data_IF_555865342293
#
_entry.id   IF_555865342293
#
_cell.length_a   1.000
_cell.length_b   1.000
_cell.length_c   1.000
_cell.angle_alpha   90.00
_cell.angle_beta   90.00
_cell.angle_gamma   90.00
#
_symmetry.space_group_name_H-M   'P 1'
#
loop_
_entity.id
_entity.type
_entity.pdbx_description
1 polymer ?
#
# COMPACT_ATOMS: atom_id res chain seq x y z
N UNK A 1 32.50 -22.67 -38.50
CA UNK A 1 33.17 -22.17 -36.79
C UNK A 1 32.30 -21.12 -36.56
N UNK A 2 31.41 -21.53 -35.48
CA UNK A 2 30.85 -20.88 -34.85
C UNK A 2 31.74 -20.18 -33.52
N UNK A 3 31.70 -19.05 -33.32
CA UNK A 3 32.48 -18.62 -31.94
C UNK A 3 31.47 -18.54 -31.10
N UNK A 4 31.91 -18.84 -29.60
CA UNK A 4 30.86 -18.53 -28.43
C UNK A 4 30.61 -17.29 -28.40
N UNK A 5 29.25 -17.20 -28.13
CA UNK A 5 28.93 -15.82 -27.16
C UNK A 5 29.22 -16.36 -26.13
N UNK A 6 29.90 -15.13 -25.64
CA UNK A 6 30.46 -15.17 -24.16
C UNK A 6 28.80 -14.26 -23.67
N UNK A 7 28.41 -14.85 -22.74
CA UNK A 7 27.50 -13.83 -21.72
C UNK A 7 28.08 -13.49 -20.87
N UNK A 8 28.36 -12.38 -21.26
CA UNK A 8 28.75 -11.24 -19.75
C UNK A 8 28.01 -11.65 -18.51
N UNK A 9 28.83 -12.03 -17.40
CA UNK A 9 27.62 -12.06 -16.45
C UNK A 9 26.86 -10.97 -15.68
N UNK A 10 25.89 -11.42 -15.51
CA UNK A 10 24.70 -10.59 -15.03
C UNK A 10 25.84 -9.83 -13.58
N UNK A 11 25.99 -8.70 -13.49
CA UNK A 11 26.54 -8.51 -11.99
C UNK A 11 25.14 -8.21 -11.44
N UNK A 12 25.18 -9.02 -10.13
CA UNK A 12 23.91 -8.51 -9.37
C UNK A 12 25.14 -7.31 -8.41
N UNK A 13 23.52 -6.59 -8.28
CA UNK A 13 24.01 -5.16 -7.02
C UNK A 13 24.14 -5.90 -5.93
N UNK A 14 25.49 -5.34 -4.94
CA UNK A 14 25.58 -6.18 -3.87
C UNK A 14 24.34 -5.14 -2.41
N UNK A 15 23.80 -6.23 -2.04
CA UNK A 15 22.10 -5.52 -0.58
C UNK A 15 22.47 -5.91 0.34
N UNK A 16 22.91 -4.75 1.22
CA UNK A 16 23.18 -4.82 2.70
C UNK A 16 21.36 -4.13 3.31
N UNK A 17 20.47 -5.07 3.82
CA UNK A 17 19.40 -4.51 4.49
C UNK A 17 19.21 -4.77 5.89
N UNK A 18 20.08 -5.74 6.76
CA UNK A 18 19.46 -6.13 8.31
C UNK A 18 18.57 -6.83 8.58
N UNK A 19 18.76 -7.14 9.67
CA UNK A 19 17.26 -8.31 9.97
C UNK A 19 16.82 -7.68 11.55
N UNK A 20 15.01 -8.31 11.39
CA UNK A 20 14.54 -7.47 12.50
C UNK A 20 15.22 -8.27 13.80
N UNK A 21 15.19 -7.78 15.16
CA UNK A 21 16.14 -8.35 16.07
C UNK A 21 15.47 -9.28 16.62
N UNK A 22 15.54 -10.23 17.78
CA UNK A 22 15.38 -11.67 18.18
C UNK A 22 13.79 -11.87 18.26
N UNK A 23 13.13 -12.60 17.90
CA UNK A 23 11.40 -13.18 17.84
C UNK A 23 11.05 -12.66 19.04
N UNK A 24 11.69 -12.69 20.29
CA UNK A 24 11.19 -12.51 21.75
C UNK A 24 11.00 -10.94 21.93
N UNK A 25 11.88 -10.39 21.49
CA UNK A 25 12.03 -9.22 21.43
C UNK A 25 10.84 -8.67 20.58
N UNK A 26 10.82 -9.00 19.21
CA UNK A 26 9.79 -8.72 18.00
C UNK A 26 8.23 -8.62 18.84
N UNK A 27 7.93 -9.67 19.02
CA UNK A 27 6.88 -9.69 19.85
C UNK A 27 6.77 -9.18 21.14
N UNK A 28 7.18 -8.95 22.01
CA UNK A 28 7.10 -8.10 22.94
C UNK A 28 6.81 -6.38 22.47
N UNK A 29 7.65 -5.86 21.90
CA UNK A 29 7.49 -4.52 21.34
C UNK A 29 5.85 -4.70 20.43
N UNK A 30 5.65 -5.41 19.20
CA UNK A 30 4.25 -5.67 19.15
C UNK A 30 3.21 -5.20 19.94
N UNK A 31 3.36 -6.40 21.02
CA UNK A 31 2.53 -6.33 22.40
C UNK A 31 2.45 -5.15 22.92
N UNK A 32 3.46 -4.13 23.57
CA UNK A 32 3.98 -3.20 23.72
C UNK A 32 2.73 -1.91 23.27
N UNK A 33 3.25 -1.92 21.79
CA UNK A 33 2.73 -1.11 21.27
C UNK A 33 1.13 -1.22 21.20
N UNK A 34 0.41 -2.43 20.88
CA UNK A 34 -0.89 -2.36 21.19
C UNK A 34 -1.83 -2.12 22.79
N UNK A 35 -0.83 -2.59 23.26
CA UNK A 35 -0.97 -2.01 25.23
C UNK A 35 -0.90 -0.34 25.35
N UNK A 36 -0.13 -0.01 24.73
CA UNK A 36 0.24 1.56 24.84
C UNK A 36 -0.96 2.42 24.59
N UNK A 37 -1.21 2.17 22.87
CA UNK A 37 -2.05 2.86 22.22
C UNK A 37 -3.21 2.01 22.43
N UNK A 38 -3.78 0.98 23.11
CA UNK A 38 -5.21 0.57 22.75
C UNK A 38 -6.49 1.59 23.27
N UNK A 39 -6.07 2.20 24.85
CA UNK A 39 -7.06 3.23 24.95
C UNK A 39 -6.93 4.18 24.54
N UNK A 40 -6.40 4.74 23.67
CA UNK A 40 -6.29 6.21 22.65
C UNK A 40 -7.91 5.49 22.12
N UNK A 41 -8.50 7.10 22.23
CA UNK A 41 -10.08 6.94 21.57
C UNK A 41 -10.35 8.14 20.60
N UNK A 42 -8.90 9.05 20.59
CA UNK A 42 -8.99 10.31 19.52
C UNK A 42 -9.26 10.02 18.09
N UNK A 43 -9.77 11.04 17.05
CA UNK A 43 -10.14 10.74 16.03
C UNK A 43 -11.40 10.34 15.42
N UNK A 44 -11.61 10.01 14.67
CA UNK A 44 -13.20 9.82 13.91
C UNK A 44 -12.93 8.63 12.75
N UNK A 45 -14.41 7.81 12.95
CA UNK A 45 -14.31 6.98 11.41
C UNK A 45 -14.50 7.84 10.45
N UNK A 46 -14.11 7.24 9.00
CA UNK A 46 -14.58 7.93 7.88
C UNK A 46 -15.75 7.95 7.69
N UNK A 47 -16.49 9.20 7.44
CA UNK A 47 -18.06 9.90 6.50
C UNK A 47 -17.78 9.28 5.40
N UNK A 48 -16.85 8.66 4.48
CA UNK A 48 -16.77 8.93 3.22
C UNK A 48 -18.07 8.00 2.56
N UNK A 49 -18.21 7.16 3.21
CA UNK A 49 -18.74 6.20 2.84
C UNK A 49 -19.71 5.51 4.05
N UNK A 50 -21.07 5.47 4.25
CA UNK A 50 -21.74 5.02 5.08
C UNK A 50 -21.38 3.84 5.75
N UNK A 51 -20.92 2.95 4.87
CA UNK A 51 -20.43 1.43 5.58
C UNK A 51 -19.20 1.91 6.87
N UNK A 52 -17.81 2.42 6.30
CA UNK A 52 -17.36 2.95 7.15
C UNK A 52 -17.05 3.71 8.27
N UNK A 53 -18.65 4.33 8.30
CA UNK A 53 -19.00 4.93 9.69
C UNK A 53 -19.42 4.33 10.67
N UNK A 54 -19.67 2.69 10.51
CA UNK A 54 -20.32 1.78 11.18
C UNK A 54 -19.12 0.98 11.87
N UNK A 55 -17.99 1.00 11.36
CA UNK A 55 -16.98 0.26 12.00
C UNK A 55 -17.04 0.56 13.06
N UNK A 56 -16.74 -0.52 14.22
CA UNK A 56 -16.60 -0.88 15.44
C UNK A 56 -15.20 0.40 15.94
N UNK A 57 -15.26 1.66 16.82
CA UNK A 57 -14.34 2.20 16.63
C UNK A 57 -13.08 1.76 17.71
N UNK A 58 -13.29 1.02 18.61
CA UNK A 58 -12.64 0.10 19.94
C UNK A 58 -11.38 -0.86 19.12
N UNK A 59 -12.07 -1.05 18.15
CA UNK A 59 -11.02 -2.47 17.07
C UNK A 59 -9.25 -1.59 16.65
N UNK A 60 -8.65 -2.77 17.19
CA UNK A 60 -7.02 -2.86 16.91
C UNK A 60 -6.50 -3.60 16.82
N UNK A 61 -5.97 -3.93 15.56
CA UNK A 61 -4.62 -5.04 15.48
C UNK A 61 -3.26 -4.53 15.09
N UNK A 62 -2.76 -4.84 15.67
CA UNK A 62 -0.84 -4.64 15.33
C UNK A 62 -0.37 -6.03 14.80
N UNK A 63 0.21 -5.78 13.47
CA UNK A 63 0.67 -7.02 13.36
C UNK A 63 1.93 -6.33 12.57
N UNK A 64 3.48 -7.55 13.02
CA UNK A 64 4.37 -7.31 11.61
C UNK A 64 4.51 -8.83 11.46
N UNK A 65 5.38 -8.54 10.52
CA UNK A 65 5.94 -9.98 9.59
C UNK A 65 7.46 -9.95 8.82
N UNK A 66 7.66 -10.55 9.23
CA UNK A 66 9.71 -10.39 8.90
C UNK A 66 9.44 -11.58 7.32
N UNK A 67 10.54 -10.85 6.38
CA UNK A 67 10.95 -11.09 5.66
C UNK A 67 11.02 -12.81 5.57
N UNK A 68 11.66 -13.57 6.69
CA UNK A 68 11.19 -14.95 6.94
C UNK A 68 9.95 -15.77 7.14
N UNK A 69 9.35 -14.99 7.01
CA UNK A 69 7.28 -15.37 6.89
C UNK A 69 7.21 -15.54 8.87
N UNK A 70 8.41 -14.92 9.43
CA UNK A 70 7.26 -15.10 10.91
C UNK A 70 6.42 -14.03 11.40
N UNK A 71 5.35 -14.18 12.01
CA UNK A 71 4.37 -13.17 12.22
C UNK A 71 4.11 -13.02 13.77
N UNK A 72 4.57 -11.92 14.03
CA UNK A 72 3.87 -11.43 15.29
C UNK A 72 2.98 -9.88 15.27
N UNK A 73 2.03 -10.53 16.22
CA UNK A 73 0.58 -9.68 16.25
C UNK A 73 -0.10 -9.36 18.00
N UNK A 74 -0.79 -8.43 18.24
CA UNK A 74 -1.68 -8.29 19.42
C UNK A 74 -2.61 -7.43 18.70
N UNK A 75 -3.88 -8.33 19.50
CA UNK A 75 -5.26 -7.20 19.25
C UNK A 75 -6.02 -8.12 18.29
N UNK A 76 -7.18 -7.11 17.55
CA UNK A 76 -7.93 -7.70 16.24
C UNK A 76 -7.40 -7.58 15.18
N UNK A 77 -6.25 -8.67 14.84
CA UNK A 77 -5.36 -8.62 13.50
C UNK A 77 -6.07 -9.32 12.73
N UNK A 78 -6.77 -10.04 12.97
CA UNK A 78 -7.37 -10.98 11.67
C UNK A 78 -8.92 -10.63 11.61
N UNK A 79 -9.62 -9.04 12.08
CA UNK A 79 -10.20 -9.12 11.54
C UNK A 79 -10.86 -8.15 10.44
N UNK A 80 -11.40 -8.24 9.62
CA UNK A 80 -11.57 -8.18 8.20
C UNK A 80 -12.16 -6.57 7.69
N UNK A 81 -11.66 -5.94 6.97
CA UNK A 81 -12.11 -4.94 6.78
C UNK A 81 -11.76 -4.12 5.33
N UNK A 82 -12.35 -3.17 4.37
CA UNK A 82 -12.31 -2.81 3.45
C UNK A 82 -10.31 -2.17 2.97
N UNK A 83 -9.43 -2.72 2.14
CA UNK A 83 -8.14 -2.13 2.05
C UNK A 83 -8.46 -1.03 1.21
N UNK A 84 -9.44 -0.33 0.87
CA UNK A 84 -9.29 1.27 0.53
C UNK A 84 -7.95 1.41 -0.10
N UNK A 85 -6.97 2.94 -0.28
CA UNK A 85 -6.47 3.03 -0.81
C UNK A 85 -4.61 2.30 -0.54
N UNK A 86 -5.19 1.30 0.66
CA UNK A 86 -3.85 0.59 0.71
C UNK A 86 -3.17 -0.10 -0.27
N UNK A 87 -4.60 -0.39 -1.09
CA UNK A 87 -4.15 -1.34 -2.98
C UNK A 87 -3.65 -0.72 -3.45
N UNK A 88 -3.27 0.30 -3.95
CA UNK A 88 -2.83 1.24 -4.40
C UNK A 88 -1.16 1.39 -4.88
N UNK A 89 -0.07 0.70 -3.92
CA UNK A 89 0.94 0.64 -4.32
C UNK A 89 0.99 -0.91 -4.56
N UNK A 90 0.60 -1.87 -4.15
CA UNK A 90 0.47 -3.50 -5.02
C UNK A 90 -0.62 -3.26 -6.31
N UNK A 91 -1.34 -2.42 -6.44
CA UNK A 91 -1.61 -2.24 -8.29
C UNK A 91 -0.81 -1.61 -9.10
N UNK A 92 0.23 -0.73 -8.26
CA UNK A 92 0.92 0.06 -9.18
C UNK A 92 2.15 -0.76 -9.07
N UNK A 93 2.65 -2.05 -8.34
CA UNK A 93 3.77 -2.58 -8.71
C UNK A 93 3.26 -4.11 -9.67
N UNK A 94 1.93 -4.24 -9.75
CA UNK A 94 1.53 -5.19 -11.10
C UNK A 94 1.44 -4.70 -12.38
N UNK A 95 1.36 -3.62 -12.37
CA UNK A 95 1.15 -2.33 -13.60
C UNK A 95 2.93 -2.33 -13.95
N UNK A 96 3.49 -2.01 -13.16
CA UNK A 96 4.77 -2.00 -13.29
C UNK A 96 5.37 -3.29 -13.79
N UNK A 97 5.42 -4.45 -13.26
CA UNK A 97 5.54 -5.64 -13.90
C UNK A 97 5.21 -6.35 -14.84
N UNK A 98 4.45 -5.47 -15.33
CA UNK A 98 3.64 -5.75 -16.47
C UNK A 98 4.10 -4.74 -17.67
N UNK A 99 4.37 -3.58 -17.75
CA UNK A 99 4.83 -2.53 -18.56
C UNK A 99 5.81 -2.14 -18.39
N UNK A 100 6.79 -2.41 -17.47
CA UNK A 100 8.03 -1.89 -16.89
C UNK A 100 8.14 -0.56 -16.11
N UNK A 101 8.69 0.05 -15.32
CA UNK A 101 8.45 0.74 -13.97
C UNK A 101 9.30 2.13 -15.23
N UNK A 102 9.90 2.55 -15.61
CA UNK A 102 9.97 3.69 -16.86
C UNK A 102 8.53 3.97 -17.46
N UNK A 103 7.71 3.53 -18.17
CA UNK A 103 6.99 3.51 -18.95
C UNK A 103 5.44 3.45 -18.29
N UNK A 104 5.49 3.47 -16.83
CA UNK A 104 4.57 3.54 -16.05
C UNK A 104 4.56 5.42 -15.51
N UNK A 105 6.08 5.54 -15.01
CA UNK A 105 6.19 6.71 -14.42
C UNK A 105 5.88 7.57 -15.50
N UNK A 106 6.62 7.26 -16.95
CA UNK A 106 6.00 8.20 -17.31
C UNK A 106 4.68 8.65 -18.35
N UNK A 107 3.80 7.91 -17.58
CA UNK A 107 2.51 7.54 -18.17
C UNK A 107 2.09 8.40 -17.14
N UNK A 108 1.90 7.81 -15.48
CA UNK A 108 1.56 7.84 -14.03
C UNK A 108 1.71 9.02 -13.82
N UNK A 109 3.41 9.51 -13.56
CA UNK A 109 4.23 10.54 -12.76
C UNK A 109 4.39 9.73 -11.76
N UNK A 110 5.66 10.58 -10.75
CA UNK A 110 6.11 9.52 -9.30
C UNK A 110 6.60 10.95 -8.48
N UNK A 111 6.21 11.92 -8.51
CA UNK A 111 6.23 13.00 -7.80
C UNK A 111 4.98 13.16 -6.93
N UNK A 112 5.18 13.82 -5.56
CA UNK A 112 4.21 14.21 -4.23
C UNK A 112 3.61 15.52 -5.43
N UNK A 113 2.51 15.45 -4.87
CA UNK A 113 1.47 16.67 -5.42
C UNK A 113 1.39 17.94 -4.17
N UNK A 114 1.58 17.74 -3.51
CA UNK A 114 2.04 19.05 -2.20
C UNK A 114 0.10 18.73 -2.25
N UNK A 115 -1.20 18.49 -2.49
CA UNK A 115 -2.32 18.63 -2.72
C UNK A 115 -3.06 17.50 -1.84
N UNK A 116 -4.12 17.49 -1.48
CA UNK A 116 -5.27 16.42 -0.69
C UNK A 116 -5.38 15.23 -2.42
N UNK A 117 -4.89 14.09 -2.06
CA UNK A 117 -4.97 13.11 -2.87
C UNK A 117 -6.48 13.06 -3.59
N UNK A 118 -7.40 13.69 -3.57
CA UNK A 118 -8.47 13.71 -4.28
C UNK A 118 -8.78 15.07 -4.79
N UNK A 119 -7.33 15.87 -4.78
CA UNK A 119 -7.58 17.37 -5.52
C UNK A 119 -7.57 17.01 -6.89
N UNK A 120 -8.68 17.88 -8.07
CA UNK A 120 -8.71 18.33 -9.34
C UNK A 120 -7.60 18.79 -9.78
N UNK A 121 -6.97 20.26 -9.16
CA UNK A 121 -6.08 21.02 -9.19
C UNK A 121 -4.98 20.35 -9.51
N UNK A 122 -4.05 19.17 -8.79
CA UNK A 122 -3.39 18.64 -8.73
C UNK A 122 -3.11 17.49 -10.29
N UNK A 123 -4.29 17.60 -10.61
CA UNK A 123 -4.22 16.88 -12.29
C UNK A 123 -3.98 17.74 -13.07
N UNK A 124 -4.48 19.12 -12.97
CA UNK A 124 -4.49 20.28 -13.95
C UNK A 124 -2.99 20.83 -13.91
N UNK A 125 -2.38 21.01 -12.59
CA UNK A 125 -0.92 21.68 -12.43
C UNK A 125 -0.07 20.47 -13.06
N UNK A 126 -0.33 19.05 -13.35
CA UNK A 126 0.67 17.76 -13.74
C UNK A 126 0.63 17.33 -15.19
N UNK A 127 -0.58 18.22 -15.93
CA UNK A 127 -1.00 17.73 -17.13
C UNK A 127 -1.47 16.67 -16.90
N UNK A 128 -2.29 15.92 -16.38
CA UNK A 128 -3.01 14.49 -16.07
C UNK A 128 -2.10 13.59 -15.16
N UNK A 129 -0.41 14.16 -15.15
CA UNK A 129 0.62 13.49 -14.34
C UNK A 129 0.70 13.74 -12.73
N UNK A 130 0.03 12.69 -12.33
CA UNK A 130 0.19 13.08 -10.80
C UNK A 130 1.15 11.84 -10.06
N UNK A 131 0.48 10.79 -9.26
CA UNK A 131 1.57 9.88 -8.61
C UNK A 131 0.35 8.88 -8.29
N UNK A 132 1.04 7.37 -8.62
CA UNK A 132 0.13 5.69 -8.40
C UNK A 132 -0.58 6.15 -7.00
N UNK A 133 0.04 7.20 -5.86
CA UNK A 133 -0.58 6.83 -4.21
C UNK A 133 -1.78 7.98 -4.15
N UNK A 134 -2.30 8.42 -5.04
CA UNK A 134 -3.44 9.39 -5.22
C UNK A 134 -4.47 9.30 -5.85
N UNK A 135 -6.01 9.65 -6.07
CA UNK A 135 -6.91 8.81 -6.18
C UNK A 135 -6.73 9.18 -7.60
N UNK A 136 -6.57 10.35 -8.57
CA UNK A 136 -6.16 10.56 -9.56
C UNK A 136 -5.03 8.98 -10.52
N UNK A 137 -3.55 9.17 -9.88
CA UNK A 137 -2.81 8.41 -10.53
C UNK A 137 -3.62 6.77 -10.51
N UNK A 138 -3.82 6.75 -9.43
CA UNK A 138 -4.53 4.98 -8.98
C UNK A 138 -5.38 4.63 -9.98
N UNK A 139 -6.15 5.55 -10.48
CA UNK A 139 -7.38 5.28 -11.26
C UNK A 139 -6.69 5.38 -12.52
N UNK A 140 -5.78 6.17 -12.97
CA UNK A 140 -4.85 6.07 -14.27
C UNK A 140 -3.97 4.64 -14.42
N UNK A 141 -3.37 4.02 -13.21
CA UNK A 141 -3.03 2.95 -12.87
C UNK A 141 -3.94 2.01 -13.00
N UNK A 142 -5.23 1.82 -12.36
CA UNK A 142 -6.12 0.82 -13.08
C UNK A 142 -6.42 0.99 -14.36
N UNK A 143 -6.83 1.57 -14.68
CA UNK A 143 -6.92 1.82 -16.49
C UNK A 143 -5.79 1.04 -17.22
N UNK A 144 -4.35 0.77 -16.75
CA UNK A 144 -3.28 -0.03 -17.60
C UNK A 144 -3.45 -1.18 -17.41
N UNK A 145 -4.06 -1.62 -16.14
CA UNK A 145 -4.25 -2.84 -15.88
C UNK A 145 -4.19 -3.77 -17.30
N UNK A 146 -3.64 -5.20 -17.18
CA UNK A 146 -3.86 -5.73 -18.60
C UNK A 146 -5.12 -6.26 -18.85
N UNK A 147 -5.59 -7.00 -20.28
CA UNK A 147 -7.01 -7.41 -19.99
C UNK A 147 -7.66 -7.33 -21.40
N UNK A 148 -8.08 -8.10 -22.04
CA UNK A 148 -9.31 -7.76 -23.09
C UNK A 148 -10.77 -7.57 -22.81
N UNK A 149 -10.97 -7.96 -21.33
CA UNK A 149 -12.58 -7.39 -21.18
C UNK A 149 -12.39 -7.11 -19.37
N UNK A 150 -13.44 -6.28 -18.89
CA UNK A 150 -14.05 -6.06 -17.68
C UNK A 150 -13.10 -6.94 -16.53
N UNK A 151 -14.10 -8.38 -16.99
CA UNK A 151 -14.17 -9.26 -15.95
C UNK A 151 -12.66 -10.10 -16.39
N UNK A 152 -11.82 -9.86 -17.15
CA UNK A 152 -10.19 -10.03 -17.31
C UNK A 152 -9.28 -8.99 -16.40
N UNK A 153 -9.18 -8.06 -16.82
CA UNK A 153 -9.01 -6.81 -16.10
C UNK A 153 -9.21 -6.89 -14.20
N UNK A 154 -10.52 -7.76 -13.79
CA UNK A 154 -10.93 -7.72 -12.54
C UNK A 154 -9.86 -8.65 -12.27
N UNK A 155 -10.14 -10.17 -13.09
CA UNK A 155 -9.14 -10.59 -12.22
C UNK A 155 -7.95 -11.08 -11.99
N UNK A 156 -7.19 -9.89 -13.04
CA UNK A 156 -5.71 -9.54 -12.70
C UNK A 156 -5.58 -8.73 -10.92
N UNK A 157 -6.44 -7.90 -11.15
CA UNK A 157 -6.22 -6.84 -10.00
C UNK A 157 -6.89 -8.06 -8.93
N UNK A 158 -7.64 -8.81 -9.08
CA UNK A 158 -8.03 -9.86 -7.68
C UNK A 158 -7.07 -10.60 -7.38
N UNK A 159 -6.39 -11.51 -8.37
CA UNK A 159 -5.51 -12.43 -8.03
C UNK A 159 -3.91 -11.74 -7.52
N UNK A 160 -3.60 -10.87 -8.12
CA UNK A 160 -2.79 -10.00 -7.86
C UNK A 160 -2.44 -9.45 -6.39
N UNK A 161 -3.70 -9.02 -5.81
CA UNK A 161 -3.85 -8.50 -4.21
C UNK A 161 -3.91 -9.94 -3.77
N UNK A 162 -4.66 -10.63 -4.34
CA UNK A 162 -4.37 -12.04 -3.25
C UNK A 162 -2.91 -12.69 -3.24
N UNK A 163 -2.59 -12.82 -4.31
CA UNK A 163 -0.80 -13.39 -4.09
C UNK A 163 -0.33 -12.50 -3.32
N UNK A 164 -0.19 -10.87 -2.87
CA UNK A 164 0.77 -10.10 -2.13
C UNK A 164 0.14 -10.43 -0.71
N UNK A 165 -1.28 -10.81 -0.58
CA UNK A 165 -2.13 -11.41 0.81
C UNK A 165 -1.60 -12.84 1.31
N UNK A 166 -1.41 -13.78 -0.23
CA UNK A 166 -0.74 -14.96 0.54
C UNK A 166 -2.18 -15.56 0.63
N UNK A 167 -3.25 -15.35 0.23
CA UNK A 167 -4.47 -15.74 0.45
C UNK A 167 -5.63 -15.08 -0.44
N UNK A 168 -6.87 -15.90 -1.41
CA UNK A 168 -7.65 -15.12 -1.92
C UNK A 168 -8.50 -14.23 -1.18
N UNK A 169 -8.77 -12.57 -1.56
CA UNK A 169 -9.62 -11.84 -0.88
C UNK A 169 -10.78 -12.26 -1.38
N UNK A 170 -11.72 -11.67 -0.03
CA UNK A 170 -13.41 -11.24 -0.38
C UNK A 170 -13.64 -10.07 -1.13
N UNK A 171 -14.60 -9.64 -1.35
CA UNK A 171 -14.86 -8.53 -1.66
C UNK A 171 -16.06 -7.99 -1.20
N UNK A 172 -16.30 -7.02 -0.54
CA UNK A 172 -16.80 -6.30 0.37
C UNK A 172 -18.26 -5.65 -0.28
N UNK A 173 -19.52 -6.26 -0.62
CA UNK A 173 -20.06 -5.86 -1.41
C UNK A 173 -21.03 -4.79 -0.69
N UNK A 174 -20.98 -4.70 0.54
CA UNK A 174 -21.81 -3.67 1.17
C UNK A 174 -20.92 -2.36 0.77
N UNK A 175 -19.35 -2.50 0.77
CA UNK A 175 -18.57 -1.16 1.06
C UNK A 175 -18.47 -0.75 -1.06
N UNK A 176 -18.48 -2.17 -1.65
CA UNK A 176 -18.56 -1.44 -3.02
C UNK A 176 -19.68 -1.10 -3.19
N UNK A 177 -21.20 -1.13 -3.14
CA UNK A 177 -22.33 -0.84 -3.32
C UNK A 177 -22.42 0.46 -3.19
N UNK A 178 -21.57 0.99 -1.83
CA UNK A 178 -22.08 2.07 -0.89
C UNK A 178 -21.15 2.92 -1.56
N UNK A 179 -19.46 2.87 -1.91
CA UNK A 179 -19.12 3.43 -2.98
C UNK A 179 -19.08 3.65 -3.98
N UNK A 180 -19.85 2.69 -4.76
CA UNK A 180 -20.30 2.87 -6.57
C UNK A 180 -21.62 3.75 -6.27
N UNK A 181 -22.37 3.98 -5.58
CA UNK A 181 -23.55 5.04 -5.48
C UNK A 181 -23.12 6.70 -4.75
N UNK A 182 -21.58 6.67 -4.08
CA UNK A 182 -21.43 7.85 -4.04
C UNK A 182 -20.14 8.84 -4.54
N UNK A 183 -19.13 7.98 -5.22
CA UNK A 183 -17.99 7.97 -5.54
C UNK A 183 -17.71 8.93 -6.80
N UNK A 184 -18.82 10.32 -7.05
CA UNK A 184 -19.02 11.38 -8.09
C UNK A 184 -17.50 11.71 -8.29
N UNK A 185 -16.84 11.80 -6.55
CA UNK A 185 -16.16 12.72 -7.15
C UNK A 185 -14.03 11.84 -8.02
N UNK A 186 -14.25 10.47 -7.54
CA UNK A 186 -13.50 9.37 -8.60
C UNK A 186 -14.16 9.25 -9.86
N UNK A 187 -15.55 9.93 -10.28
CA UNK A 187 -15.97 9.81 -11.58
C UNK A 187 -15.50 11.45 -12.66
N UNK A 188 -15.44 12.24 -11.20
CA UNK A 188 -14.95 13.47 -12.26
C UNK A 188 -13.34 13.04 -12.48
N UNK A 189 -12.57 12.89 -11.52
CA UNK A 189 -11.39 12.73 -11.63
C UNK A 189 -11.32 12.02 -12.79
N UNK A 190 -11.91 10.70 -13.34
CA UNK A 190 -11.44 9.89 -14.24
C UNK A 190 -11.84 10.84 -15.90
N UNK A 191 -12.96 11.09 -15.73
CA UNK A 191 -13.40 12.13 -16.73
C UNK A 191 -12.28 13.40 -17.06
N UNK A 192 -11.60 13.99 -15.93
CA UNK A 192 -10.52 14.95 -16.19
C UNK A 192 -9.50 14.25 -16.89
N UNK A 193 -8.75 13.22 -15.55
CA UNK A 193 -8.14 12.74 -16.96
C UNK A 193 -8.02 11.92 -18.65
N UNK A 194 -9.45 11.42 -18.77
CA UNK A 194 -9.73 11.45 -19.97
C UNK A 194 -9.59 12.64 -20.92
N UNK A 195 -10.07 13.61 -20.50
CA UNK A 195 -9.32 15.04 -21.32
C UNK A 195 -8.24 15.77 -21.49
N UNK A 196 -6.93 14.93 -20.52
CA UNK A 196 -5.30 14.69 -20.80
C UNK A 196 -5.03 13.76 -21.32
N UNK A 197 -5.70 13.07 -21.92
CA UNK A 197 -5.23 11.44 -22.76
C UNK A 197 -4.21 10.67 -21.72
N UNK A 198 -4.75 11.39 -20.32
CA UNK A 198 -4.29 9.86 -18.98
C UNK A 198 -5.16 9.15 -18.45
N UNK A 199 -6.00 8.32 -19.44
CA UNK A 199 -6.79 7.23 -18.63
C UNK A 199 -6.91 6.62 -19.77
N UNK A 200 -6.61 5.19 -19.61
CA UNK A 200 -5.86 3.91 -20.82
C UNK A 200 -7.04 3.39 -20.94
N UNK A 201 -8.03 3.16 -20.74
CA UNK A 201 -9.56 2.52 -20.81
C UNK A 201 -10.54 3.06 -20.81
N UNK A 202 -11.78 2.59 -21.08
CA UNK A 202 -13.19 3.36 -20.65
C UNK A 202 -13.04 4.10 -19.14
N UNK A 203 -13.04 5.21 -19.15
CA UNK A 203 -13.35 5.74 -18.05
C UNK A 203 -13.98 5.54 -16.84
N UNK A 204 -15.69 5.05 -17.20
CA UNK A 204 -16.26 4.67 -16.07
C UNK A 204 -15.46 2.84 -16.12
N UNK A 205 -15.32 1.98 -16.52
CA UNK A 205 -14.61 0.68 -16.65
C UNK A 205 -13.64 1.23 -15.24
N UNK A 206 -12.55 1.87 -15.98
CA UNK A 206 -11.27 2.18 -14.80
C UNK A 206 -11.99 2.69 -13.48
N UNK A 207 -13.02 3.31 -13.14
CA UNK A 207 -13.54 4.39 -11.92
C UNK A 207 -14.56 2.46 -11.41
N UNK A 208 -14.99 1.79 -11.48
CA UNK A 208 -15.39 0.55 -11.56
C UNK A 208 -14.48 -0.25 -10.94
N UNK A 209 -13.61 -0.72 -11.45
CA UNK A 209 -12.57 -1.57 -11.24
C UNK A 209 -11.71 -1.05 -10.03
N UNK A 210 -11.25 0.48 -9.77
CA UNK A 210 -10.70 0.98 -8.79
C UNK A 210 -11.60 1.26 -7.44
N UNK A 211 -12.91 1.06 -7.94
CA UNK A 211 -13.61 0.89 -6.72
C UNK A 211 -13.71 -0.83 -5.95
N UNK A 212 -14.10 -1.36 -7.11
CA UNK A 212 -14.19 -3.38 -6.45
C UNK A 212 -12.82 -3.31 -5.70
N UNK A 213 -11.70 -3.00 -6.58
CA UNK A 213 -10.16 -2.91 -6.16
C UNK A 213 -9.78 -1.98 -4.63
N UNK A 214 -10.51 -0.54 -4.27
CA UNK A 214 -10.89 -0.55 -2.14
C UNK A 214 -11.48 -1.50 -2.08
N UNK A 215 -12.84 -2.46 -2.30
CA UNK A 215 -13.64 -2.84 -1.49
C UNK A 215 -13.06 -4.39 -1.69
N UNK A 216 -11.74 -4.62 -1.41
CA UNK A 216 -11.19 -5.84 -0.99
C UNK A 216 -11.08 -5.87 0.57
N UNK A 217 -11.66 -7.33 1.60
CA UNK A 217 -11.55 -7.19 2.49
C UNK A 217 -10.21 -7.95 2.99
N UNK A 218 -9.67 -7.26 3.57
CA UNK A 218 -7.96 -7.43 4.57
C UNK A 218 -7.81 -7.07 5.80
N UNK A 219 -7.22 -7.77 6.87
CA UNK A 219 -6.85 -8.29 7.98
C UNK A 219 -5.62 -7.29 8.14
N UNK A 220 -5.54 -6.98 9.49
CA UNK A 220 -4.52 -6.17 9.90
C UNK A 220 -2.97 -7.33 9.79
N UNK A 221 -2.94 -8.13 9.67
CA UNK A 221 -2.11 -9.63 9.03
C UNK A 221 -2.01 -9.65 7.48
N UNK A 222 -2.99 -9.66 6.84
CA UNK A 222 -2.71 -9.61 5.58
C UNK A 222 -1.65 -8.35 5.21
N UNK A 223 -2.57 -7.32 5.78
CA UNK A 223 -1.09 -5.85 5.17
C UNK A 223 0.09 -6.06 5.85
N UNK A 224 0.44 -6.73 6.86
CA UNK A 224 2.14 -7.03 7.10
C UNK A 224 2.39 -8.32 6.11
N UNK A 225 1.98 -9.32 5.60
CA UNK A 225 2.17 -9.96 4.59
C UNK A 225 2.46 -9.65 3.13
N UNK A 226 1.40 -8.70 2.80
CA UNK A 226 1.70 -7.39 1.85
C UNK A 226 2.96 -6.84 1.88
N UNK A 227 2.89 -6.13 2.92
CA UNK A 227 4.16 -5.42 2.90
C UNK A 227 5.68 -6.30 2.85
N UNK A 228 5.43 -7.76 4.02
CA UNK A 228 6.44 -8.30 3.81
C UNK A 228 7.27 -8.88 2.59
N UNK A 229 5.97 -9.24 1.45
CA UNK A 229 6.18 -9.48 0.08
C UNK A 229 7.03 -8.23 -0.59
N UNK A 230 6.78 -7.23 -0.43
CA UNK A 230 7.91 -6.01 -0.71
C UNK A 230 9.45 -5.91 -0.27
N UNK A 231 8.99 -6.10 0.90
CA UNK A 231 10.14 -6.14 2.25
C UNK A 231 11.35 -7.31 1.38
N UNK A 232 10.72 -8.29 0.95
CA UNK A 232 11.66 -9.97 0.53
C UNK A 232 12.18 -9.87 -0.58
N UNK A 233 11.90 -8.43 -1.77
CA UNK A 233 11.78 -8.31 -3.08
C UNK A 233 10.91 -9.18 -3.55
N UNK A 234 9.54 -8.60 -3.48
CA UNK A 234 8.19 -9.47 -4.66
C UNK A 234 8.32 -11.37 -4.30
N UNK A 235 8.91 -11.39 -3.16
CA UNK A 235 8.49 -13.01 -2.62
C UNK A 235 7.86 -12.95 -1.73
N UNK A 236 6.67 -13.62 -1.56
CA UNK A 236 5.78 -13.40 -0.39
C UNK A 236 6.15 -14.41 0.20
N UNK A 237 6.37 -14.28 1.96
CA UNK A 237 7.15 -14.17 2.68
C UNK A 237 6.35 -15.95 3.24
N UNK A 238 5.23 -15.66 3.01
CA UNK A 238 4.27 -17.47 3.78
C UNK A 238 4.23 -18.63 2.40
N UNK A 239 3.75 -17.78 1.51
CA UNK A 239 3.40 -18.74 0.14
C UNK A 239 4.68 -19.23 -0.30
N UNK A 240 5.88 -18.27 -0.33
CA UNK A 240 7.21 -18.58 -1.14
C UNK A 240 7.02 -18.00 -2.94
N UNK A 241 5.71 -18.05 -3.19
CA UNK A 241 5.40 -17.47 -4.62
C UNK A 241 6.12 -15.88 -4.61
N UNK A 242 7.08 -15.68 -5.96
CA UNK A 242 7.36 -14.47 -6.44
C UNK A 242 6.31 -13.76 -7.18
N UNK A 243 5.74 -12.50 -6.34
CA UNK A 243 4.59 -11.89 -7.03
C UNK A 243 4.76 -10.74 -8.23
N UNK A 244 5.76 -9.90 -7.22
CA UNK A 244 6.78 -9.50 -8.53
C UNK A 244 7.89 -9.52 -8.74
N UNK A 245 8.58 -9.25 -9.42
CA UNK A 245 10.59 -8.89 -9.68
C UNK A 245 10.81 -7.44 -8.29
N UNK A 246 12.31 -7.96 -7.74
CA UNK A 246 12.85 -7.14 -7.18
C UNK A 246 12.66 -5.51 -7.41
N UNK A 247 13.27 -5.57 -8.78
CA UNK A 247 13.28 -4.47 -9.11
C UNK A 247 12.06 -3.26 -8.99
N UNK A 248 11.06 -3.97 -9.29
CA UNK A 248 9.55 -3.39 -9.36
C UNK A 248 9.43 -2.75 -8.02
N UNK A 249 9.47 -4.55 -6.38
CA UNK A 249 9.93 -3.73 -5.40
C UNK A 249 10.31 -2.09 -4.94
N UNK A 250 11.21 -1.60 -5.79
CA UNK A 250 12.41 -0.56 -5.45
C UNK A 250 11.34 0.25 -5.65
N UNK A 251 10.52 0.40 -7.03
CA UNK A 251 10.15 1.50 -7.27
C UNK A 251 8.68 1.81 -6.80
N UNK A 252 8.04 0.76 -6.48
CA UNK A 252 6.54 0.63 -5.80
C UNK A 252 6.82 1.17 -4.07
N UNK A 253 7.99 1.02 -3.28
CA UNK A 253 8.85 1.59 -2.32
C UNK A 253 8.90 3.08 -1.94
N UNK A 254 9.58 3.10 -3.10
CA UNK A 254 9.98 4.77 -3.49
C UNK A 254 9.08 5.76 -3.42
N UNK A 255 7.42 5.58 -4.47
CA UNK A 255 6.59 6.12 -4.38
C UNK A 255 5.77 6.07 -3.34
N UNK A 256 5.62 4.88 -2.60
CA UNK A 256 5.51 4.86 -1.27
C UNK A 256 5.66 6.11 -0.37
N UNK A 257 7.16 5.76 0.08
CA UNK A 257 7.96 6.53 0.51
C UNK A 257 7.52 8.13 0.55
N UNK A 258 7.73 8.62 -1.20
CA UNK A 258 7.05 10.19 -1.53
C UNK A 258 5.74 10.89 -1.11
N UNK A 259 4.59 9.73 -1.48
CA UNK A 259 3.00 9.81 -1.71
C UNK A 259 2.33 9.32 -0.50
N UNK A 260 2.92 8.40 0.26
CA UNK A 260 1.49 7.01 0.77
C UNK A 260 0.72 7.64 1.93
N UNK A 261 1.33 8.61 2.40
CA UNK A 261 0.22 9.59 3.70
C UNK A 261 -0.30 10.38 3.79
N UNK A 262 -0.99 10.54 1.99
CA UNK A 262 -1.92 11.57 1.55
C UNK A 262 -0.96 13.14 2.15
N UNK A 263 -1.14 14.04 2.72
CA UNK A 263 -0.48 15.62 2.92
C UNK A 263 0.53 15.59 3.87
N UNK A 264 0.51 14.36 5.06
CA UNK A 264 1.66 14.33 5.64
C UNK A 264 2.30 13.47 5.66
N UNK A 265 2.88 12.77 4.15
CA UNK A 265 4.04 12.33 3.88
C UNK A 265 5.07 12.44 4.08
N UNK A 266 5.69 13.70 4.41
CA UNK A 266 6.67 14.52 4.87
C UNK A 266 6.75 14.54 6.39
N UNK A 267 5.76 14.37 7.20
CA UNK A 267 5.93 14.62 8.54
C UNK A 267 5.67 12.60 8.80
N UNK A 268 5.38 11.92 8.40
CA UNK A 268 5.15 10.51 8.11
C UNK A 268 6.96 9.91 7.85
N UNK A 269 7.63 10.65 6.90
CA UNK A 269 8.83 9.85 6.76
C UNK A 269 9.78 10.27 7.42
N UNK A 270 9.53 12.03 8.24
CA UNK A 270 10.27 12.29 9.17
C UNK A 270 10.27 11.49 11.05
N UNK A 271 9.25 11.45 11.03
CA UNK A 271 8.79 10.80 11.98
C UNK A 271 9.09 9.05 12.04
N UNK A 272 8.91 8.16 11.30
CA UNK A 272 8.20 6.88 11.12
C UNK A 272 9.85 6.36 10.47
N UNK A 273 10.38 6.96 9.20
CA UNK A 273 11.50 6.47 8.36
C UNK A 273 10.94 5.23 7.32
N UNK A 274 9.75 5.08 7.37
CA UNK A 274 9.36 4.13 6.21
C UNK A 274 8.64 4.15 5.08
N UNK A 275 8.62 3.80 4.01
CA UNK A 275 7.77 3.57 2.98
C UNK A 275 6.41 3.05 3.24
N UNK A 276 5.21 3.96 3.28
CA UNK A 276 3.95 3.25 3.64
C UNK A 276 2.52 3.98 3.00
N UNK A 277 1.41 2.75 3.39
CA UNK A 277 0.12 3.38 2.72
C UNK A 277 -0.53 3.75 3.68
N UNK A 278 -1.33 4.42 3.93
CA UNK A 278 -3.11 4.60 4.84
C UNK A 278 -4.04 4.66 3.77
N UNK A 279 -5.12 3.96 4.22
CA UNK A 279 -6.16 3.67 3.77
C UNK A 279 -7.54 4.65 4.93
N UNK A 280 -8.25 5.14 4.18
CA UNK A 280 -9.49 5.49 5.21
C UNK A 280 -10.17 4.66 5.85
N UNK A 281 -9.89 3.40 5.49
CA UNK A 281 -10.68 2.47 6.12
C UNK A 281 -10.29 2.16 7.99
N UNK A 282 -8.92 2.73 8.14
CA UNK A 282 -8.36 2.25 9.00
C UNK A 282 -7.22 1.67 9.28
N UNK A 283 -6.97 1.40 8.18
CA UNK A 283 -5.85 0.54 7.47
C UNK A 283 -4.03 0.84 7.21
N UNK A 284 -3.25 0.82 8.10
CA UNK A 284 -2.08 1.39 7.38
C UNK A 284 -1.42 0.23 7.37
N UNK A 285 0.22 0.37 5.76
CA UNK A 285 1.12 -0.50 5.85
C UNK A 285 2.49 0.28 5.82
N UNK A 286 3.25 -0.53 6.28
CA UNK A 286 4.70 0.05 6.19
C UNK A 286 5.53 -0.96 6.03
N UNK A 287 6.81 -0.72 5.42
CA UNK A 287 7.54 -1.28 4.62
C UNK A 287 8.73 -1.43 4.74
N UNK A 288 9.64 -2.31 5.56
CA UNK A 288 11.68 -2.07 6.29
C UNK A 288 12.00 -3.25 5.32
N UNK A 289 12.68 -2.57 3.83
CA UNK A 289 13.05 -3.44 3.01
C UNK A 289 14.24 -4.39 3.46
N UNK A 290 14.39 -5.84 3.21
CA UNK A 290 14.76 -7.12 4.14
C UNK A 290 14.84 -7.25 5.51
N UNK A 291 13.72 -6.10 6.10
CA UNK A 291 13.53 -6.83 7.00
C UNK A 291 11.96 -7.46 7.70
N UNK A 292 11.03 -6.57 6.82
CA UNK A 292 9.49 -7.22 6.75
C UNK A 292 8.64 -5.93 6.77
N UNK A 293 7.33 -6.40 6.75
CA UNK A 293 6.09 -5.63 6.54
C UNK A 293 5.51 -5.49 8.13
N UNK A 294 4.95 -4.30 8.33
CA UNK A 294 4.05 -3.45 9.10
C UNK A 294 2.25 -3.48 8.60
N UNK A 295 1.63 -4.28 9.16
CA UNK A 295 0.30 -3.81 8.98
C UNK A 295 -0.50 -3.53 10.32
N UNK A 296 -1.03 -2.67 10.12
CA UNK A 296 -2.31 -2.72 11.60
C UNK A 296 -3.55 -1.67 10.94
N UNK A 297 -4.59 -1.58 11.69
CA UNK A 297 -5.87 -1.46 11.63
C UNK A 297 -6.36 -0.94 12.60
N UNK A 298 -6.88 0.57 12.59
CA UNK A 298 -7.78 1.07 13.85
C UNK A 298 -8.41 2.31 12.69
N UNK A 299 -10.30 2.01 13.20
CA UNK A 299 -11.06 2.71 12.33
C UNK A 299 -10.75 4.38 12.70
N UNK A 300 -10.47 4.65 13.61
CA UNK A 300 -10.00 6.39 13.88
C UNK A 300 -9.37 7.09 13.24
N UNK A 301 -9.71 8.07 12.39
CA UNK A 301 -8.59 8.98 11.78
C UNK A 301 -8.59 9.87 12.20
N UNK A 302 -7.19 10.58 11.89
CA UNK A 302 -6.48 12.16 12.09
C UNK A 302 -8.13 12.78 10.83
N UNK A 303 -7.27 13.94 11.10
CA UNK A 303 -7.96 15.00 9.90
C UNK A 303 -7.20 14.60 8.56
N UNK A 304 -6.30 14.08 8.68
CA UNK A 304 -5.52 13.53 6.73
C UNK A 304 -6.37 12.64 6.58
N UNK A 305 -6.64 11.70 7.65
CA UNK A 305 -7.57 10.34 7.22
C UNK A 305 -6.28 9.58 7.68
N UNK A 306 -5.46 9.57 8.12
CA UNK A 306 -4.33 8.62 8.21
C UNK A 306 -4.99 8.05 10.17
N UNK A 307 -4.82 6.51 10.01
CA UNK A 307 -5.37 5.89 11.50
C UNK A 307 -4.34 6.70 12.34
N UNK A 308 -4.99 6.98 13.76
CA UNK A 308 -4.42 7.42 14.70
C UNK A 308 -3.68 6.51 15.54
N UNK A 309 -4.35 5.48 15.93
CA UNK A 309 -3.41 4.39 16.92
C UNK A 309 -2.58 3.93 15.73
N UNK A 310 -2.92 3.56 14.59
CA UNK A 310 -1.79 2.98 13.63
C UNK A 310 -0.77 3.88 13.40
N UNK A 311 -0.74 5.06 13.02
CA UNK A 311 0.81 6.01 13.26
C UNK A 311 1.43 6.16 14.28
N UNK A 312 0.88 6.20 16.11
CA UNK A 312 1.31 5.85 17.08
C UNK A 312 1.99 4.35 17.03
N UNK A 313 1.26 3.12 17.07
CA UNK A 313 2.16 2.19 16.50
C UNK A 313 3.19 1.68 15.89
N UNK A 314 2.93 2.49 14.71
CA UNK A 314 4.25 2.18 13.41
C UNK A 314 5.73 3.15 14.07
N UNK A 315 4.92 4.36 14.50
CA UNK A 315 6.34 4.96 15.01
C UNK A 315 7.00 4.39 16.57
N UNK A 316 6.10 4.06 17.04
CA UNK A 316 6.60 3.27 18.29
C UNK A 316 7.74 1.57 17.88
N UNK A 317 7.07 1.07 16.65
CA UNK A 317 7.54 0.00 16.40
C UNK A 317 8.86 0.31 15.49
N UNK A 318 8.63 1.22 15.19
CA UNK A 318 10.04 1.44 13.72
C UNK A 318 11.07 1.70 14.25
N UNK A 319 11.26 2.51 15.31
CA UNK A 319 12.44 3.07 15.76
C UNK A 319 13.08 2.15 16.25
N UNK A 320 12.35 1.07 17.13
CA UNK A 320 12.55 -0.06 18.76
C UNK A 320 12.94 -0.94 17.58
N UNK A 321 12.42 -1.53 16.72
CA UNK A 321 12.80 -2.86 15.97
C UNK A 321 13.81 -2.53 15.20
N UNK A 322 14.70 -1.16 14.60
CA UNK A 322 15.20 -1.03 13.48
C UNK A 322 14.94 -1.37 12.12
N UNK A 323 13.51 -0.78 12.33
CA UNK A 323 13.17 -0.85 10.79
C UNK A 323 13.62 0.65 10.15
N UNK A 324 13.13 1.48 10.64
CA UNK A 324 13.55 2.95 10.42
C UNK A 324 14.85 2.85 9.21
N UNK A 325 14.65 4.01 7.97
CA UNK A 325 15.64 3.45 7.11
C UNK A 325 16.88 4.68 6.89
N UNK A 326 16.52 5.55 8.04
CA UNK A 326 17.52 6.92 8.09
C UNK A 326 18.17 7.01 9.49
N UNK A 327 17.91 6.18 10.01
CA UNK A 327 19.23 5.67 11.39
C UNK A 327 19.85 4.99 11.44
N UNK A 328 21.09 5.61 12.18
CA UNK A 328 22.12 4.76 11.91
C UNK A 328 23.20 4.77 13.44
N UNK A 329 24.16 4.09 14.04
CA UNK A 329 25.02 4.27 15.15
C UNK A 329 26.12 3.72 14.80
N UNK A 330 27.39 4.88 15.55
CA UNK A 330 28.79 4.13 15.16
C UNK A 330 28.30 2.24 15.26
N UNK A 331 29.79 2.06 14.79
CA UNK A 331 30.32 0.60 15.19
C UNK A 331 31.22 0.72 16.71
N UNK A 332 30.91 -0.02 17.73
CA UNK A 332 31.66 0.02 18.57
C UNK A 332 32.73 -0.74 18.31
#
# INVERSE_FOLDING_TARGET
MDSPSISEPIERPYISTGHLPEPELVQKLVSDAHRRFKSNGDGQNSQVYPALARVPRELFGVCVVGTSGRVYEAGDTEYEFSIMSVSKPFVFALVCETIGPEEARERLGANATGLPFNSLAAIEQGGGRTNPMVNAGAIATTSLVPGLTVDGKWQFIHDGLSRFAGRKLALNEEVYASASQTNYRNRSIARLLQSYDRIYCDAKQATDLYTRQCSLNVSARDLAVMGATLADGGVNPVTRQRVVDAAVCHYALTVMITAGLYETSGDWLYDIGLPGKSGIGGGIVAVSPGKGGFGTFAPPLDAAGNSVKGQLAAKFLSQRLGMDLFVSQPEN
#
